data_IF_097356419097
#
_entry.id   IF_097356419097
#
_cell.length_a   1.000
_cell.length_b   1.000
_cell.length_c   1.000
_cell.angle_alpha   90.00
_cell.angle_beta   90.00
_cell.angle_gamma   90.00
#
_symmetry.space_group_name_H-M   'P 1'
#
loop_
_entity.id
_entity.type
_entity.pdbx_description
1 polymer ?
#
# COMPACT_ATOMS: atom_id res chain seq x y z
N UNK A 1 -24.14 22.10 -0.95
CA UNK A 1 -24.74 20.95 -1.65
C UNK A 1 -24.15 20.24 -2.33
N UNK A 2 -23.55 20.58 -3.89
CA UNK A 2 -22.56 20.96 -4.75
C UNK A 2 -21.39 20.42 -4.33
N UNK A 3 -20.74 21.12 -3.47
CA UNK A 3 -19.58 20.73 -2.82
C UNK A 3 -19.06 18.94 -2.34
N UNK A 4 -20.49 18.77 -1.64
CA UNK A 4 -20.25 17.30 -0.54
C UNK A 4 -20.92 16.32 -1.88
N UNK A 5 -21.42 16.51 -3.08
CA UNK A 5 -21.70 15.29 -3.81
C UNK A 5 -20.49 15.37 -4.56
N UNK A 6 -19.85 16.41 -4.99
CA UNK A 6 -18.54 15.89 -5.68
C UNK A 6 -17.54 15.55 -4.92
N UNK A 7 -16.97 15.93 -3.61
CA UNK A 7 -16.35 15.00 -2.53
C UNK A 7 -16.80 13.57 -2.47
N UNK A 8 -17.68 13.17 -2.35
CA UNK A 8 -18.45 11.80 -2.33
C UNK A 8 -17.89 10.72 -3.81
N UNK A 9 -17.91 11.79 -4.77
CA UNK A 9 -18.05 10.99 -5.96
C UNK A 9 -16.50 10.82 -5.95
N UNK A 10 -15.57 11.89 -5.63
CA UNK A 10 -13.97 11.36 -5.99
C UNK A 10 -13.65 10.47 -4.81
N UNK A 11 -13.77 10.22 -3.49
CA UNK A 11 -13.87 9.09 -2.65
C UNK A 11 -14.26 7.87 -3.19
N UNK A 12 -15.66 7.63 -3.61
CA UNK A 12 -16.21 6.10 -4.21
C UNK A 12 -15.21 6.12 -5.35
N UNK A 13 -15.11 6.41 -6.24
CA UNK A 13 -14.15 6.17 -7.16
C UNK A 13 -12.66 5.63 -6.91
N UNK A 14 -11.74 6.62 -5.81
CA UNK A 14 -10.80 6.20 -5.12
C UNK A 14 -10.50 5.33 -4.60
N UNK A 15 -11.31 4.70 -3.81
CA UNK A 15 -11.94 3.60 -3.26
C UNK A 15 -12.05 2.34 -3.83
N UNK A 16 -12.61 2.89 -5.23
CA UNK A 16 -12.83 2.06 -6.68
C UNK A 16 -11.60 1.33 -7.37
N UNK A 17 -10.94 2.32 -6.95
CA UNK A 17 -9.85 2.17 -8.18
C UNK A 17 -8.79 1.41 -7.06
N UNK A 18 -8.22 1.48 -5.66
CA UNK A 18 -7.95 0.72 -5.20
C UNK A 18 -8.14 -0.50 -4.55
N UNK A 19 -9.87 -0.85 -4.65
CA UNK A 19 -10.59 -2.22 -4.23
C UNK A 19 -9.84 -2.98 -5.89
N UNK A 20 -9.52 -2.74 -6.88
CA UNK A 20 -9.33 -3.26 -8.13
C UNK A 20 -7.82 -3.40 -8.32
N UNK A 21 -7.22 -2.78 -7.62
CA UNK A 21 -5.77 -3.07 -7.40
C UNK A 21 -5.28 -4.14 -6.46
N UNK A 22 -6.04 -4.21 -5.23
CA UNK A 22 -5.76 -5.37 -4.29
C UNK A 22 -6.66 -6.30 -4.52
N UNK A 23 -7.47 -6.69 -5.41
CA UNK A 23 -8.66 -7.37 -6.01
C UNK A 23 -7.20 -8.04 -7.41
N UNK A 24 -6.67 -7.29 -7.94
CA UNK A 24 -5.69 -7.46 -9.15
C UNK A 24 -4.91 -8.38 -8.46
N UNK A 25 -3.77 -7.69 -7.62
CA UNK A 25 -2.66 -8.04 -6.50
C UNK A 25 -3.11 -9.33 -6.24
N UNK A 26 -4.34 -9.53 -5.51
CA UNK A 26 -4.73 -10.75 -4.54
C UNK A 26 -4.66 -12.17 -5.55
N UNK A 27 -5.39 -11.72 -6.81
CA UNK A 27 -5.41 -12.76 -8.04
C UNK A 27 -3.90 -13.13 -8.57
N UNK A 28 -3.17 -12.03 -8.78
CA UNK A 28 -1.45 -12.52 -9.29
C UNK A 28 -0.90 -13.22 -7.84
N UNK A 29 -1.48 -12.59 -6.74
CA UNK A 29 -0.23 -13.56 -5.41
C UNK A 29 -0.54 -14.79 -5.54
N UNK A 30 -1.98 -15.22 -5.35
CA UNK A 30 -2.51 -16.51 -5.68
C UNK A 30 -2.32 -17.30 -6.53
N UNK A 31 -2.04 -16.88 -8.19
CA UNK A 31 -1.59 -17.59 -9.42
C UNK A 31 -0.48 -17.73 -9.16
N UNK A 32 0.48 -16.74 -8.98
CA UNK A 32 2.00 -16.87 -8.75
C UNK A 32 2.64 -17.89 -7.70
N UNK A 33 1.89 -18.27 -6.66
CA UNK A 33 1.84 -19.44 -5.81
C UNK A 33 1.46 -20.74 -6.14
N UNK A 34 0.05 -20.74 -6.63
CA UNK A 34 -0.29 -22.06 -6.83
C UNK A 34 -0.18 -22.76 -7.90
N UNK A 35 0.44 -21.27 -8.96
CA UNK A 35 1.50 -22.24 -10.06
C UNK A 35 2.29 -22.42 -10.43
N UNK A 36 3.07 -22.68 -9.34
CA UNK A 36 4.46 -23.00 -8.90
C UNK A 36 6.09 -21.86 -9.37
N UNK A 37 4.91 -20.84 -9.58
CA UNK A 37 6.26 -19.60 -10.82
C UNK A 37 6.65 -19.06 -9.42
N UNK A 38 6.34 -19.11 -8.01
CA UNK A 38 7.07 -18.54 -7.26
C UNK A 38 8.27 -19.17 -6.65
N UNK A 39 7.89 -20.78 -6.78
CA UNK A 39 9.43 -21.88 -6.46
C UNK A 39 10.20 -21.56 -7.76
N UNK A 40 9.55 -21.58 -8.71
CA UNK A 40 10.96 -20.95 -10.08
C UNK A 40 11.61 -19.92 -9.67
N UNK A 41 11.03 -18.62 -9.40
CA UNK A 41 11.65 -17.23 -9.26
C UNK A 41 12.63 -17.31 -7.49
N UNK A 42 12.29 -18.37 -7.01
CA UNK A 42 13.27 -18.25 -5.63
C UNK A 42 14.45 -19.04 -6.24
N UNK A 43 14.37 -20.26 -7.23
CA UNK A 43 15.34 -21.08 -7.27
C UNK A 43 16.31 -20.57 -8.32
N UNK A 44 15.61 -19.47 -9.35
CA UNK A 44 16.40 -18.60 -10.21
C UNK A 44 16.84 -17.21 -9.89
N UNK A 45 17.02 -17.07 -8.27
CA UNK A 45 17.00 -16.25 -8.02
C UNK A 45 16.65 -14.92 -8.58
N UNK A 46 15.53 -14.98 -9.38
CA UNK A 46 14.83 -14.23 -9.79
C UNK A 46 14.01 -13.11 -9.71
N UNK A 47 13.56 -13.35 -7.83
CA UNK A 47 12.64 -12.74 -7.07
C UNK A 47 13.35 -11.56 -6.70
N UNK A 48 14.68 -11.66 -6.58
CA UNK A 48 15.13 -9.90 -6.26
C UNK A 48 15.07 -9.09 -7.57
N UNK A 49 15.30 -9.86 -8.99
CA UNK A 49 14.08 -8.85 -9.92
C UNK A 49 12.79 -8.19 -10.09
N UNK A 50 12.24 -8.94 -9.46
CA UNK A 50 10.47 -8.65 -8.97
C UNK A 50 10.85 -7.13 -7.81
N UNK A 51 11.27 -7.69 -7.47
CA UNK A 51 11.38 -6.44 -5.77
C UNK A 51 11.62 -4.87 -6.99
N UNK A 52 13.46 -4.84 -7.34
CA UNK A 52 13.53 -4.23 -8.42
C UNK A 52 12.74 -3.73 -9.51
N UNK A 53 11.76 -4.03 -9.94
CA UNK A 53 10.90 -3.82 -11.04
C UNK A 53 9.90 -2.97 -10.25
N UNK A 54 9.06 -3.39 -8.81
CA UNK A 54 8.30 -3.39 -8.05
C UNK A 54 8.83 -1.70 -8.00
N UNK A 55 10.14 -1.59 -7.14
CA UNK A 55 10.62 -0.10 -6.56
C UNK A 55 10.17 0.75 -8.04
N UNK A 56 11.37 0.42 -9.38
CA UNK A 56 11.19 1.28 -10.77
C UNK A 56 9.86 1.73 -10.69
N UNK A 57 8.84 0.85 -11.19
CA UNK A 57 7.43 0.77 -11.26
C UNK A 57 6.32 1.82 -10.04
N UNK A 58 6.66 1.81 -8.69
CA UNK A 58 6.16 2.98 -8.13
C UNK A 58 6.92 4.33 -8.35
N UNK A 59 8.42 4.32 -8.37
CA UNK A 59 8.78 5.54 -8.93
C UNK A 59 8.26 6.39 -10.10
N UNK A 60 8.36 5.12 -10.73
CA UNK A 60 7.85 6.06 -12.37
C UNK A 60 6.62 6.32 -12.29
N UNK A 61 5.21 5.81 -10.99
CA UNK A 61 4.27 6.38 -10.96
C UNK A 61 4.27 7.98 -10.36
N UNK A 62 5.35 7.84 -9.31
CA UNK A 62 5.36 9.37 -9.00
C UNK A 62 5.89 10.09 -9.79
N UNK A 63 6.96 10.04 -10.26
CA UNK A 63 7.29 10.82 -11.53
C UNK A 63 6.62 11.51 -12.78
N UNK A 64 5.86 10.26 -13.01
CA UNK A 64 5.01 10.18 -14.36
C UNK A 64 3.22 10.44 -14.55
N UNK A 65 3.02 10.66 -13.29
CA UNK A 65 1.54 10.59 -13.06
C UNK A 65 1.08 12.28 -13.51
N UNK A 66 1.58 13.01 -13.32
CA UNK A 66 1.24 14.50 -13.56
C UNK A 66 1.39 15.06 -15.26
N UNK A 67 2.34 13.96 -15.86
CA UNK A 67 2.69 14.09 -17.07
C UNK A 67 2.13 13.33 -18.17
N UNK A 68 1.50 11.99 -17.85
CA UNK A 68 0.96 11.16 -18.78
C UNK A 68 -0.62 11.42 -18.73
N UNK A 69 -1.07 10.76 -19.75
CA UNK A 69 -2.98 10.87 -20.25
C UNK A 69 -3.41 9.51 -18.83
N UNK A 70 -4.61 10.41 -18.43
CA UNK A 70 -5.23 9.16 -17.52
C UNK A 70 -5.40 8.22 -17.40
N UNK A 71 -5.26 7.79 -18.71
CA UNK A 71 -5.46 6.17 -18.92
C UNK A 71 -4.43 5.22 -18.92
N UNK A 72 -2.83 6.36 -19.71
CA UNK A 72 -1.57 6.10 -19.22
C UNK A 72 -1.13 5.75 -17.49
N UNK A 73 -1.80 6.60 -16.74
CA UNK A 73 -1.48 6.77 -15.17
C UNK A 73 -2.17 5.30 -14.81
N UNK A 74 -3.34 5.30 -15.20
CA UNK A 74 -4.74 3.92 -14.92
C UNK A 74 -3.55 2.52 -15.40
N UNK A 75 -2.76 2.25 -16.68
CA UNK A 75 -2.21 1.03 -17.00
C UNK A 75 -1.30 0.82 -15.91
N UNK A 76 -0.28 1.98 -15.94
CA UNK A 76 1.08 2.14 -14.89
C UNK A 76 0.67 1.97 -13.19
N UNK A 77 -0.62 2.32 -12.88
CA UNK A 77 -1.25 1.62 -11.83
C UNK A 77 -1.63 0.11 -11.22
N UNK A 78 -2.35 -0.83 -12.80
CA UNK A 78 -2.05 -1.73 -12.46
C UNK A 78 -0.69 -2.82 -12.65
N UNK A 79 -0.11 -2.24 -13.45
CA UNK A 79 1.61 -2.90 -13.87
C UNK A 79 1.95 -2.82 -12.34
N UNK A 80 2.08 -1.78 -11.77
CA UNK A 80 2.37 -1.68 -10.20
C UNK A 80 1.63 -2.76 -9.12
N UNK A 81 0.21 -3.41 -9.42
CA UNK A 81 -0.37 -4.03 -8.44
C UNK A 81 -0.22 -5.20 -9.08
N UNK A 82 0.47 -5.40 -10.65
CA UNK A 82 -0.06 -6.70 -10.56
C UNK A 82 1.42 -7.37 -10.50
N UNK A 83 2.70 -6.42 -10.18
CA UNK A 83 3.93 -6.60 -10.16
C UNK A 83 4.17 -7.02 -8.58
N UNK A 84 3.29 -5.96 -7.30
CA UNK A 84 3.19 -5.93 -6.43
C UNK A 84 2.53 -7.66 -5.89
N UNK A 85 1.22 -8.07 -6.79
CA UNK A 85 0.73 -9.61 -6.27
C UNK A 85 1.96 -10.41 -6.39
N UNK A 86 2.51 -10.09 -7.44
CA UNK A 86 3.94 -11.46 -7.75
C UNK A 86 4.95 -11.29 -6.11
N UNK A 87 5.31 -10.00 -5.68
CA UNK A 87 6.02 -10.07 -4.01
C UNK A 87 5.15 -10.72 -3.46
N UNK A 88 4.03 -10.09 -3.35
CA UNK A 88 2.98 -10.88 -2.12
C UNK A 88 2.36 -11.86 -1.98
N UNK A 89 3.32 -12.81 -3.32
CA UNK A 89 2.94 -14.35 -3.05
C UNK A 89 3.78 -14.89 -2.46
N UNK A 90 4.74 -14.64 -1.82
CA UNK A 90 5.68 -15.04 -0.34
C UNK A 90 4.53 -15.06 0.45
N UNK A 91 4.39 -14.41 1.08
CA UNK A 91 2.87 -14.40 1.84
C UNK A 91 2.02 -15.83 2.32
N UNK A 92 1.99 -16.44 1.06
CA UNK A 92 1.73 -17.78 0.58
C UNK A 92 2.18 -18.74 1.16
N UNK A 93 3.43 -18.70 0.47
CA UNK A 93 4.88 -19.68 1.13
C UNK A 93 4.91 -19.48 2.64
N UNK A 94 4.59 -18.33 3.55
CA UNK A 94 5.52 -18.38 4.90
C UNK A 94 4.34 -18.24 5.82
N UNK A 95 2.64 -18.31 5.52
CA UNK A 95 1.44 -17.85 6.19
C UNK A 95 0.31 -19.19 6.00
N UNK A 96 -0.23 -19.65 6.93
CA UNK A 96 -1.62 -19.99 6.57
C UNK A 96 -2.58 -19.49 5.61
N UNK A 97 -3.11 -20.17 4.90
CA UNK A 97 -4.23 -19.35 4.04
C UNK A 97 -5.33 -19.13 5.03
N UNK A 98 -5.81 -19.59 5.95
CA UNK A 98 -7.41 -18.76 7.04
C UNK A 98 -6.28 -17.76 7.33
N UNK A 99 -5.37 -17.90 7.89
CA UNK A 99 -4.75 -16.47 8.60
C UNK A 99 -4.31 -15.45 7.82
N UNK A 100 -3.75 -15.61 6.47
CA UNK A 100 -4.20 -14.49 5.61
C UNK A 100 -5.93 -13.70 5.30
N UNK A 101 -6.52 -14.71 5.10
CA UNK A 101 -8.03 -14.31 5.05
C UNK A 101 -8.33 -13.67 6.17
N UNK A 102 -8.46 -14.02 7.05
CA UNK A 102 -8.39 -13.31 8.28
C UNK A 102 -7.94 -12.15 8.96
N UNK A 103 -6.81 -11.89 8.28
CA UNK A 103 -5.70 -10.63 8.59
C UNK A 103 -6.30 -9.32 7.65
N UNK A 104 -6.41 -10.29 6.56
CA UNK A 104 -6.69 -9.22 5.48
C UNK A 104 -8.32 -8.60 5.95
N UNK A 105 -9.37 -9.32 6.40
CA UNK A 105 -10.66 -8.61 6.59
C UNK A 105 -10.67 -7.74 7.96
N UNK A 106 -9.47 -8.26 9.13
CA UNK A 106 -9.10 -7.17 10.45
C UNK A 106 -8.56 -5.75 9.38
N UNK A 107 -7.64 -6.24 8.80
CA UNK A 107 -6.52 -4.83 7.97
C UNK A 107 -7.34 -4.01 7.42
N UNK A 108 -8.66 -4.73 6.59
CA UNK A 108 -10.08 -4.26 6.08
C UNK A 108 -11.15 -2.85 7.18
N UNK A 109 -11.01 -3.32 8.26
CA UNK A 109 -11.71 -2.87 9.30
C UNK A 109 -10.95 -1.93 9.67
N UNK A 110 -9.99 -2.10 10.01
CA UNK A 110 -8.45 -0.94 10.57
C UNK A 110 -8.61 -0.01 9.78
N UNK A 111 -8.34 -0.65 8.30
CA UNK A 111 -8.60 0.43 7.31
C UNK A 111 -9.51 1.61 7.30
N UNK A 112 -10.65 1.12 7.14
CA UNK A 112 -12.09 1.52 7.36
C UNK A 112 -11.88 2.79 8.19
N UNK A 113 -11.60 2.18 9.35
CA UNK A 113 -11.99 3.00 10.85
C UNK A 113 -10.89 4.67 10.80
N UNK A 114 -9.61 3.79 10.06
CA UNK A 114 -8.65 5.16 9.67
C UNK A 114 -9.05 5.80 8.85
N UNK A 115 -9.67 5.72 7.52
CA UNK A 115 -10.16 6.28 6.89
C UNK A 115 -11.09 7.11 7.08
N UNK A 116 -11.94 6.98 8.00
CA UNK A 116 -13.68 7.67 8.39
C UNK A 116 -12.94 8.53 9.16
N UNK A 117 -11.63 8.34 10.01
CA UNK A 117 -11.40 9.28 11.13
C UNK A 117 -10.64 10.48 10.24
N UNK A 118 -9.86 10.27 9.20
CA UNK A 118 -8.96 10.86 7.64
C UNK A 118 -10.23 12.06 7.07
N UNK A 119 -11.08 11.19 6.93
CA UNK A 119 -12.70 12.02 6.43
C UNK A 119 -13.18 12.76 7.13
N UNK A 120 -13.42 12.57 8.43
CA UNK A 120 -14.16 13.13 9.50
C UNK A 120 -13.11 14.58 9.96
N UNK A 121 -11.71 14.62 9.94
CA UNK A 121 -10.64 15.68 10.42
C UNK A 121 -10.83 16.62 9.34
N UNK A 122 -11.36 17.73 10.25
CA UNK A 122 -11.26 19.00 8.85
C UNK A 122 -10.56 19.96 9.49
N UNK A 123 -9.16 19.25 10.14
CA UNK A 123 -8.04 19.98 10.37
C UNK A 123 -7.11 20.01 9.08
N UNK A 124 -6.21 20.93 8.56
CA UNK A 124 -5.06 20.68 7.61
C UNK A 124 -3.78 19.55 8.39
N UNK A 125 -3.56 18.55 7.85
CA UNK A 125 -2.89 17.87 8.36
C UNK A 125 -1.15 17.69 7.60
N UNK A 126 -1.31 19.20 6.51
CA UNK A 126 -0.17 18.73 5.98
C UNK A 126 0.67 18.96 6.66
N UNK A 127 1.27 19.47 7.71
CA UNK A 127 2.82 19.42 8.70
C UNK A 127 2.90 17.96 8.91
N UNK A 128 1.70 17.28 9.25
CA UNK A 128 2.11 15.67 9.03
C UNK A 128 3.26 15.04 7.98
N UNK A 129 2.91 15.71 7.12
CA UNK A 129 4.03 14.92 5.76
C UNK A 129 5.37 15.17 6.39
N UNK A 130 6.09 15.79 7.02
CA UNK A 130 7.49 16.03 7.56
C UNK A 130 7.82 15.07 8.22
N UNK A 131 6.74 14.57 9.64
CA UNK A 131 7.09 13.72 10.79
C UNK A 131 6.79 12.62 10.22
N UNK A 132 6.19 12.58 9.41
CA UNK A 132 5.35 10.90 8.40
C UNK A 132 6.79 10.35 7.72
N UNK A 133 7.13 11.33 6.85
CA UNK A 133 8.34 11.33 6.10
C UNK A 133 9.81 10.84 7.01
N UNK A 134 9.63 11.81 8.30
CA UNK A 134 11.23 11.26 8.87
C UNK A 134 11.03 9.96 9.77
N UNK A 135 10.05 9.04 10.24
CA UNK A 135 9.43 7.88 10.73
C UNK A 135 9.52 6.88 9.70
N UNK A 136 9.24 7.24 8.66
CA UNK A 136 9.34 6.02 7.54
C UNK A 136 10.61 5.77 7.03
N UNK A 137 11.48 6.53 6.93
CA UNK A 137 13.10 7.20 6.40
C UNK A 137 13.44 5.82 8.16
N UNK A 138 12.96 6.75 8.98
CA UNK A 138 14.08 6.23 10.34
C UNK A 138 13.50 4.86 10.42
N UNK A 139 12.45 4.17 10.04
CA UNK A 139 11.87 2.59 10.33
C UNK A 139 12.63 1.70 9.08
N UNK A 140 12.73 2.26 8.01
CA UNK A 140 13.61 2.04 6.69
C UNK A 140 14.95 1.64 7.17
N UNK A 141 15.97 2.98 7.62
CA UNK A 141 16.96 2.25 8.28
C UNK A 141 16.96 1.55 9.45
N UNK A 142 16.47 1.48 10.25
CA UNK A 142 16.49 0.64 11.48
C UNK A 142 16.07 -0.83 10.84
N UNK A 143 15.46 -0.99 9.93
CA UNK A 143 14.64 -2.40 9.59
C UNK A 143 16.33 -2.96 8.39
N UNK A 144 16.63 -2.09 8.28
CA UNK A 144 18.16 -2.20 7.27
C UNK A 144 18.74 -2.32 8.25
N UNK A 145 19.23 -1.71 9.21
CA UNK A 145 20.66 -2.26 10.02
C UNK A 145 20.02 -3.87 10.57
N UNK A 146 18.87 -3.95 11.58
CA UNK A 146 18.42 -4.88 11.47
C UNK A 146 18.83 -6.13 10.64
N UNK A 147 18.17 -6.27 9.64
CA UNK A 147 18.42 -7.01 8.70
C UNK A 147 19.88 -7.50 8.04
N UNK A 148 20.87 -6.82 8.17
CA UNK A 148 22.31 -6.52 7.45
C UNK A 148 22.91 -7.11 9.14
N UNK A 149 22.74 -6.57 10.17
CA UNK A 149 23.87 -6.50 10.99
C UNK A 149 23.66 -6.83 12.57
N UNK A 150 22.36 -6.79 12.88
CA UNK A 150 21.72 -7.13 14.21
C UNK A 150 21.10 -8.29 14.12
N UNK A 151 19.95 -8.74 13.02
CA UNK A 151 19.14 -10.10 13.06
C UNK A 151 18.68 -10.34 14.38
N UNK A 152 17.83 -9.25 14.90
CA UNK A 152 16.82 -9.54 16.35
C UNK A 152 16.01 -9.95 15.77
N UNK A 153 14.64 -11.09 16.10
CA UNK A 153 13.83 -11.33 15.73
C UNK A 153 12.43 -10.43 17.14
N UNK A 154 13.25 -9.99 17.87
CA UNK A 154 12.42 -8.64 19.15
C UNK A 154 12.86 -7.37 18.12
N UNK A 155 13.88 -7.16 17.95
CA UNK A 155 13.44 -5.61 17.15
C UNK A 155 13.02 -5.93 15.55
N UNK A 156 12.44 -6.91 14.76
CA UNK A 156 12.23 -7.18 14.20
C UNK A 156 10.19 -6.84 14.38
N UNK A 157 9.64 -7.63 15.00
CA UNK A 157 8.86 -7.14 16.38
C UNK A 157 8.74 -5.68 16.66
N UNK A 158 9.11 -5.06 17.22
CA UNK A 158 9.16 -3.66 17.51
C UNK A 158 9.08 -2.79 16.32
N UNK A 159 9.82 -3.12 15.30
CA UNK A 159 9.57 -2.36 14.17
C UNK A 159 8.13 -2.56 13.55
N UNK A 160 7.89 -3.71 13.88
CA UNK A 160 6.86 -3.91 12.80
C UNK A 160 5.46 -3.02 13.45
N UNK A 161 5.51 -2.88 14.58
CA UNK A 161 4.60 -2.30 15.69
C UNK A 161 5.03 -0.97 15.44
N UNK A 162 6.22 -0.17 15.13
CA UNK A 162 6.36 0.89 15.00
C UNK A 162 6.02 1.46 13.70
N UNK A 163 6.47 0.77 12.46
CA UNK A 163 5.97 0.72 11.10
C UNK A 163 4.49 0.78 10.94
N UNK A 164 3.76 -0.14 11.58
CA UNK A 164 2.11 -0.08 11.62
C UNK A 164 1.47 1.27 12.46
N UNK A 165 2.25 1.81 13.32
CA UNK A 165 1.60 2.51 13.94
C UNK A 165 1.76 4.26 12.86
N UNK A 166 3.35 4.14 12.49
CA UNK A 166 3.14 5.43 11.40
C UNK A 166 2.44 5.56 10.07
N UNK A 167 1.90 4.10 9.94
CA UNK A 167 1.21 3.67 8.38
C UNK A 167 -0.28 4.39 9.05
N UNK A 168 -1.04 4.02 10.22
CA UNK A 168 -2.13 4.34 10.73
C UNK A 168 -1.83 6.10 10.81
N UNK A 169 -1.05 6.92 11.28
CA UNK A 169 -0.60 8.35 10.68
C UNK A 169 -0.91 8.32 9.18
N UNK A 170 -0.34 7.72 8.66
CA UNK A 170 -0.42 8.22 6.94
C UNK A 170 -2.04 7.63 6.24
N UNK A 171 -2.21 7.02 6.79
CA UNK A 171 -3.76 6.86 6.38
C UNK A 171 -4.45 7.49 6.82
N UNK A 172 -4.88 8.60 8.11
CA UNK A 172 -5.26 9.48 8.20
C UNK A 172 -4.65 10.53 7.06
N UNK A 173 -4.19 10.91 6.84
CA UNK A 173 -3.01 11.81 6.52
C UNK A 173 -3.75 12.14 5.26
N UNK A 174 -3.32 10.29 4.33
CA UNK A 174 -3.51 10.90 2.83
C UNK A 174 -5.11 11.00 2.27
N UNK A 175 -5.72 10.43 3.23
CA UNK A 175 -7.37 10.52 3.19
C UNK A 175 -7.92 11.51 3.56
N UNK A 176 -7.49 12.65 4.34
CA UNK A 176 -7.35 14.31 4.58
C UNK A 176 -7.10 14.63 3.10
N UNK A 177 -5.94 14.52 3.16
CA UNK A 177 -4.98 15.34 1.78
C UNK A 177 -6.18 14.96 0.66
N UNK A 178 -6.56 13.41 0.12
CA UNK A 178 -8.10 14.08 -0.87
C UNK A 178 -8.55 14.65 -0.99
N UNK A 179 -9.23 15.34 -0.09
CA UNK A 179 -10.16 16.80 0.35
C UNK A 179 -9.49 18.12 -0.56
N UNK A 180 -7.94 18.03 -0.02
CA UNK A 180 -7.14 19.19 -0.47
C UNK A 180 -6.67 19.37 -1.99
N UNK A 181 -6.58 17.83 -2.70
CA UNK A 181 -6.60 17.60 -3.77
C UNK A 181 -7.60 18.17 -4.81
N UNK A 182 -8.72 17.82 -4.39
CA UNK A 182 -10.17 18.08 -5.06
C UNK A 182 -9.81 19.86 -6.07
N UNK A 183 -9.49 20.45 -4.96
CA UNK A 183 -9.63 22.23 -5.29
C UNK A 183 -8.09 22.70 -6.51
N UNK A 184 -7.44 21.34 -6.48
CA UNK A 184 -6.28 21.88 -7.95
C UNK A 184 -6.56 21.65 -9.02
N UNK A 185 -6.93 22.85 -9.16
CA UNK A 185 -7.72 23.16 -10.91
C UNK A 185 -6.35 22.62 -12.28
N UNK A 186 -5.34 22.47 -12.00
CA UNK A 186 -4.48 22.39 -12.77
C UNK A 186 -3.88 21.04 -13.06
N UNK A 187 -4.48 19.94 -12.35
CA UNK A 187 -4.40 18.38 -12.85
C UNK A 187 -6.25 18.17 -13.11
N UNK A 188 -6.12 16.76 -13.90
CA UNK A 188 -7.39 16.45 -14.16
C UNK A 188 -7.60 15.52 -13.42
N UNK A 189 -8.85 15.58 -13.39
CA UNK A 189 -9.44 14.78 -11.88
C UNK A 189 -9.47 13.47 -11.70
N UNK A 190 -9.65 12.90 -12.91
CA UNK A 190 -9.16 10.62 -13.41
C UNK A 190 -8.30 10.58 -12.55
N UNK A 191 -6.89 11.46 -13.08
CA UNK A 191 -5.65 11.45 -12.73
C UNK A 191 -5.68 11.30 -10.93
N UNK A 192 -6.54 12.18 -10.07
CA UNK A 192 -6.25 12.49 -9.11
C UNK A 192 -7.02 11.27 -8.23
N UNK A 193 -7.79 10.66 -8.89
CA UNK A 193 -8.79 9.34 -8.58
C UNK A 193 -7.76 8.42 -8.44
N UNK A 194 -7.02 8.02 -9.67
CA UNK A 194 -6.24 7.15 -9.37
C UNK A 194 -4.32 7.25 -8.48
N UNK A 195 -4.33 8.57 -8.47
CA UNK A 195 -3.47 9.09 -7.82
C UNK A 195 -3.21 8.48 -5.99
N UNK A 196 -4.51 9.06 -6.01
CA UNK A 196 -4.91 8.93 -4.42
C UNK A 196 -5.03 7.34 -4.03
N UNK A 197 -5.57 6.90 -5.41
CA UNK A 197 -5.91 5.01 -5.22
C UNK A 197 -4.51 4.59 -4.99
N UNK A 198 -3.87 4.76 -5.32
CA UNK A 198 -1.97 4.44 -5.53
C UNK A 198 -1.57 4.38 -4.20
N UNK A 199 -1.48 5.89 -3.41
CA UNK A 199 -1.35 5.91 -2.09
C UNK A 199 -2.36 4.89 -1.10
N UNK A 200 -3.61 5.14 -1.16
CA UNK A 200 -4.44 4.39 -0.25
C UNK A 200 -4.05 2.71 -0.35
N UNK A 201 -3.56 2.24 -1.74
CA UNK A 201 -3.50 0.83 -1.57
C UNK A 201 -2.10 0.84 -1.36
N UNK A 202 -0.95 1.76 -1.31
CA UNK A 202 -0.19 1.12 -0.92
C UNK A 202 -0.40 1.46 0.86
N UNK A 203 -0.83 2.23 1.68
CA UNK A 203 -1.19 2.29 3.05
C UNK A 203 -1.74 0.75 3.54
N UNK A 204 -3.01 0.76 2.84
CA UNK A 204 -3.59 -0.88 3.43
C UNK A 204 -2.35 -2.20 2.96
N UNK A 205 -1.82 -1.71 1.92
CA UNK A 205 -1.16 -3.31 2.08
C UNK A 205 0.42 -3.13 3.21
N UNK A 206 0.74 -2.49 3.17
CA UNK A 206 1.53 -1.99 4.34
C UNK A 206 1.11 -2.16 5.59
N UNK A 207 -0.02 -1.89 5.96
CA UNK A 207 -0.90 -2.04 7.12
C UNK A 207 -1.17 -3.78 7.36
N UNK A 208 -1.58 -4.31 6.38
CA UNK A 208 -1.83 -5.87 5.96
C UNK A 208 -0.35 -6.55 6.61
N UNK A 209 0.42 -6.27 5.90
CA UNK A 209 1.37 -7.01 5.63
C UNK A 209 2.34 -6.75 7.34
N UNK A 210 2.00 -5.74 8.41
CA UNK A 210 2.82 -5.53 9.48
C UNK A 210 1.76 -6.50 10.14
N UNK A 211 0.24 -6.66 10.34
CA UNK A 211 -0.79 -6.94 11.17
C UNK A 211 -0.15 -8.62 10.70
N UNK A 212 -0.07 -8.82 9.73
CA UNK A 212 0.13 -10.49 9.41
C UNK A 212 1.31 -10.91 9.88
N UNK A 213 2.45 -9.48 10.21
CA UNK A 213 3.81 -10.62 10.46
C UNK A 213 3.40 -10.48 11.98
N UNK A 214 3.04 -9.39 12.41
CA UNK A 214 2.50 -9.76 13.97
C UNK A 214 1.76 -10.84 14.45
N UNK A 215 0.51 -11.06 13.92
CA UNK A 215 -0.47 -11.50 14.42
C UNK A 215 -0.83 -12.73 13.45
N UNK A 216 0.09 -12.77 12.43
CA UNK A 216 -0.37 -14.11 11.22
C UNK A 216 0.53 -15.04 11.60
N UNK A 217 -0.29 -16.74 12.10
CA UNK A 217 -0.29 -18.06 11.81
C UNK A 217 0.68 -18.54 10.40
N UNK A 218 1.84 -18.37 11.17
CA UNK A 218 3.10 -19.42 10.10
C UNK A 218 2.34 -20.97 9.66
N UNK A 219 3.24 -21.08 8.53
CA UNK A 219 2.98 -22.28 8.22
C UNK A 219 4.35 -22.97 8.91
N UNK A 220 3.74 -24.62 9.66
CA UNK A 220 4.80 -25.33 9.62
C UNK A 220 5.55 -26.30 8.86
#
# INVERSE_FOLDING_TARGET
MENSLTQNKIFAKTFFWMFLGLLGSGIVAAYTYYSGLFENLISNASFGVVLIVELVTVLLFNFLFRKLPPIAVGILYFVYSMVNGITLSVIFAVYELSSIIYIFIISALVFAILSFIGYRTNKDLSNWRTYITVFLIAGIILSFVNLFFIKSSTLDLILDWFILAVFFGVTIYDINKIKLLQDEENINQEKIHIYCAMQLYLDFVNIFLRILSIFGKRRD
#
